data_IF_016934855742
#
_entry.id   IF_016934855742
#
_cell.length_a   1.000
_cell.length_b   1.000
_cell.length_c   1.000
_cell.angle_alpha   90.00
_cell.angle_beta   90.00
_cell.angle_gamma   90.00
#
_symmetry.space_group_name_H-M   'P 1'
#
loop_
_entity.id
_entity.type
_entity.pdbx_description
1 polymer ?
#
# COMPACT_ATOMS: atom_id res chain seq x y z
N UNK A 1 68.62 13.23 16.72
CA UNK A 1 68.85 14.28 16.57
C UNK A 1 67.41 15.07 16.48
N UNK A 2 67.70 16.26 17.71
CA UNK A 2 66.74 16.83 17.86
C UNK A 2 66.90 17.72 17.02
N UNK A 3 65.50 18.25 15.79
CA UNK A 3 65.48 19.65 15.44
C UNK A 3 64.43 20.09 15.52
N UNK A 4 63.94 21.54 15.85
CA UNK A 4 62.92 22.29 16.46
C UNK A 4 62.58 22.80 15.47
N UNK A 5 61.29 23.79 15.27
CA UNK A 5 60.56 24.72 14.34
C UNK A 5 59.50 24.14 13.50
N UNK A 6 58.65 24.85 13.10
CA UNK A 6 57.81 26.21 14.01
C UNK A 6 56.37 26.25 13.71
N UNK A 7 55.51 26.74 14.38
CA UNK A 7 54.78 27.49 14.99
C UNK A 7 54.49 28.39 13.95
N UNK A 8 53.88 29.11 13.14
CA UNK A 8 52.99 29.75 12.63
C UNK A 8 51.65 30.31 12.32
N UNK A 9 51.22 30.93 13.38
CA UNK A 9 49.69 31.79 12.92
C UNK A 9 49.49 32.33 11.97
N UNK A 10 48.37 32.53 11.28
CA UNK A 10 48.35 33.73 10.17
C UNK A 10 46.16 33.74 10.60
N UNK A 11 45.99 34.20 11.38
CA UNK A 11 44.11 34.48 11.65
C UNK A 11 44.16 35.84 10.33
N UNK A 12 43.32 35.52 9.49
CA UNK A 12 43.09 36.91 8.45
C UNK A 12 41.57 36.47 8.23
N UNK A 13 40.67 36.53 9.26
CA UNK A 13 39.24 37.09 9.14
C UNK A 13 39.27 38.09 7.92
N UNK A 14 38.10 37.39 6.89
CA UNK A 14 37.63 38.54 5.67
C UNK A 14 36.06 37.89 5.58
N UNK A 15 35.10 38.55 6.33
CA UNK A 15 33.93 39.16 5.49
C UNK A 15 32.74 38.09 4.91
N UNK A 16 31.90 37.82 5.20
CA UNK A 16 30.43 38.13 4.70
C UNK A 16 30.40 37.11 3.41
N UNK A 17 30.12 36.21 2.99
CA UNK A 17 28.52 36.06 2.57
C UNK A 17 27.50 35.08 2.36
N UNK A 18 26.36 35.74 3.07
CA UNK A 18 25.21 34.99 3.27
C UNK A 18 24.30 34.47 2.34
N UNK A 19 24.60 33.31 2.30
CA UNK A 19 23.41 33.09 1.17
C UNK A 19 23.36 31.47 1.44
N UNK A 20 21.88 31.48 2.13
CA UNK A 20 20.89 30.46 2.16
C UNK A 20 21.01 28.96 0.78
N UNK A 21 20.99 27.78 1.61
CA UNK A 21 20.41 27.01 1.13
C UNK A 21 19.98 25.54 2.21
N UNK A 22 19.14 26.10 2.64
CA UNK A 22 18.35 25.43 3.56
C UNK A 22 17.68 24.31 2.60
N UNK A 23 18.53 23.02 1.88
CA UNK A 23 17.62 21.87 1.19
C UNK A 23 17.09 21.32 1.98
N UNK A 24 15.96 21.84 2.38
CA UNK A 24 14.72 21.37 2.62
C UNK A 24 14.80 19.95 1.57
N UNK A 25 15.21 18.93 2.57
CA UNK A 25 15.64 17.58 2.02
C UNK A 25 13.45 17.24 2.70
N UNK A 26 12.55 17.88 1.51
CA UNK A 26 11.19 17.37 1.92
C UNK A 26 11.25 15.58 1.47
N UNK A 27 10.59 15.41 3.20
CA UNK A 27 10.59 13.65 2.98
C UNK A 27 10.00 13.08 2.15
N UNK A 28 10.19 12.66 0.93
CA UNK A 28 9.51 11.54 0.40
C UNK A 28 8.43 11.12 0.65
N UNK A 29 7.61 11.52 0.44
CA UNK A 29 6.49 11.32 0.76
C UNK A 29 6.24 10.25 -0.04
N UNK A 30 6.25 9.03 0.45
CA UNK A 30 6.35 7.19 -0.17
C UNK A 30 4.75 7.61 -0.56
N UNK A 31 4.82 7.30 -1.84
CA UNK A 31 3.77 7.16 -2.54
C UNK A 31 3.32 5.70 -2.73
N UNK A 32 3.26 5.13 -1.09
CA UNK A 32 2.96 3.74 -0.53
C UNK A 32 1.87 3.89 -1.10
N UNK A 33 0.95 2.99 -2.07
CA UNK A 33 -0.71 2.80 -2.34
C UNK A 33 -1.04 2.89 -0.83
N UNK A 34 -1.95 3.63 -0.38
CA UNK A 34 -2.58 3.36 0.81
C UNK A 34 -3.67 2.24 0.81
N UNK A 35 -2.78 1.25 2.10
CA UNK A 35 -3.02 -0.34 2.19
C UNK A 35 -4.36 -0.31 2.23
N UNK A 36 -5.39 -0.14 1.60
CA UNK A 36 -6.88 -0.44 1.87
C UNK A 36 -7.16 -1.54 2.73
N UNK A 37 -7.90 -1.52 3.88
CA UNK A 37 -8.04 -2.62 4.70
C UNK A 37 -9.35 -3.48 4.07
N UNK A 38 -9.58 -5.00 4.03
CA UNK A 38 -10.16 -5.63 3.62
C UNK A 38 -11.71 -5.37 4.04
N UNK A 39 -12.11 -4.80 5.04
CA UNK A 39 -13.40 -4.03 5.50
C UNK A 39 -13.66 -2.19 5.10
N UNK A 40 -12.79 -2.10 4.47
CA UNK A 40 -12.97 -0.56 3.43
C UNK A 40 -13.39 -1.00 2.56
N UNK A 41 -12.71 -2.12 1.54
CA UNK A 41 -13.02 -2.69 0.27
C UNK A 41 -14.32 -3.35 0.36
N UNK A 42 -14.51 -3.97 1.64
CA UNK A 42 -16.07 -4.69 1.43
C UNK A 42 -16.99 -3.31 1.25
N UNK A 43 -16.91 -2.56 1.99
CA UNK A 43 -18.12 -0.96 1.83
C UNK A 43 -18.00 -0.63 1.26
N UNK A 44 -16.70 -0.39 -0.09
CA UNK A 44 -16.67 0.05 -1.52
C UNK A 44 -17.30 -0.79 -1.75
N UNK A 45 -17.00 -1.87 -2.00
CA UNK A 45 -18.00 -3.11 -2.63
C UNK A 45 -19.49 -2.89 -2.59
N UNK A 46 -19.94 -2.75 -1.64
CA UNK A 46 -21.68 -2.57 -1.25
C UNK A 46 -21.71 -1.08 -2.09
N UNK A 47 -21.08 -0.71 -1.99
CA UNK A 47 -21.70 0.75 -3.17
C UNK A 47 -21.25 0.59 -4.42
N UNK A 48 -19.88 0.02 -5.05
CA UNK A 48 -20.13 -0.13 -6.49
C UNK A 48 -20.80 -1.26 -7.22
N UNK A 49 -20.74 -2.27 -6.54
CA UNK A 49 -21.31 -3.33 -6.91
C UNK A 49 -23.07 -3.71 -6.21
N UNK A 50 -23.86 -3.80 -7.36
CA UNK A 50 -25.30 -3.35 -6.67
C UNK A 50 -25.88 -4.83 -6.15
N UNK A 51 -24.83 -6.02 -6.56
CA UNK A 51 -25.13 -7.34 -5.98
C UNK A 51 -24.00 -7.77 -5.07
N UNK A 52 -22.87 -6.75 -4.77
CA UNK A 52 -22.25 -7.57 -3.79
C UNK A 52 -22.93 -8.09 -2.38
N UNK A 53 -22.85 -8.68 -1.75
CA UNK A 53 -23.59 -9.40 -0.62
C UNK A 53 -23.13 -8.43 0.73
N UNK A 54 -24.23 -8.66 1.49
CA UNK A 54 -23.82 -8.35 2.95
C UNK A 54 -23.09 -9.46 3.83
N UNK A 55 -22.09 -8.54 4.46
CA UNK A 55 -20.90 -8.91 5.05
C UNK A 55 -21.43 -9.59 6.48
N UNK A 56 -20.43 -10.70 7.12
CA UNK A 56 -20.72 -10.68 8.50
C UNK A 56 -19.70 -9.55 9.36
N UNK A 57 -19.86 -8.59 9.86
CA UNK A 57 -18.92 -8.44 11.04
C UNK A 57 -17.82 -8.73 11.69
N UNK A 58 -16.86 -8.42 11.71
CA UNK A 58 -15.42 -9.40 12.24
C UNK A 58 -15.07 -10.44 11.91
N UNK A 59 -15.84 -10.52 11.25
CA UNK A 59 -15.56 -12.25 10.04
C UNK A 59 -14.87 -12.12 8.13
N UNK A 60 -13.85 -10.32 8.49
CA UNK A 60 -12.89 -10.42 6.95
C UNK A 60 -11.74 -10.84 7.14
N UNK A 61 -10.99 -11.83 6.22
CA UNK A 61 -9.96 -11.91 6.01
C UNK A 61 -9.23 -11.44 4.80
N UNK A 62 -7.92 -10.72 5.74
CA UNK A 62 -6.97 -11.00 4.22
C UNK A 62 -5.72 -11.67 4.17
N UNK A 63 -6.50 -12.32 2.43
CA UNK A 63 -5.38 -13.37 2.08
C UNK A 63 -3.88 -13.28 1.54
N UNK A 64 -3.26 -14.25 1.95
CA UNK A 64 -1.66 -14.29 1.10
C UNK A 64 -1.88 -14.35 -0.64
N UNK A 65 -2.78 -15.26 -1.33
CA UNK A 65 -2.78 -15.92 -2.19
C UNK A 65 -4.34 -16.32 -2.54
N UNK A 66 -4.57 -16.19 -3.93
CA UNK A 66 -6.12 -16.70 -4.29
C UNK A 66 -6.47 -18.23 -3.77
N UNK A 67 -5.26 -19.29 -3.98
CA UNK A 67 -5.81 -20.32 -3.60
C UNK A 67 -5.93 -20.45 -2.39
N UNK A 68 -5.97 -19.38 -1.45
CA UNK A 68 -6.54 -19.85 -0.40
C UNK A 68 -7.85 -19.17 0.12
N UNK A 69 -8.27 -18.54 -1.09
CA UNK A 69 -9.69 -17.92 -1.14
C UNK A 69 -10.78 -19.74 -0.90
N UNK A 70 -12.28 -19.16 -0.59
CA UNK A 70 -13.28 -20.72 -0.83
C UNK A 70 -13.56 -20.65 -1.89
N UNK A 71 -12.76 -20.41 -3.52
CA UNK A 71 -13.14 -20.39 -4.78
C UNK A 71 -11.92 -21.15 -5.16
N UNK A 72 -11.62 -22.00 -6.57
CA UNK A 72 -10.65 -22.31 -7.30
C UNK A 72 -10.43 -21.27 -8.23
N UNK A 73 -11.24 -20.75 -8.45
CA UNK A 73 -11.21 -19.73 -9.55
C UNK A 73 -10.63 -18.91 -9.03
N UNK A 74 -9.32 -18.06 -10.30
CA UNK A 74 -8.30 -17.30 -9.71
C UNK A 74 -9.31 -15.85 -10.27
N UNK A 75 -8.69 -14.60 -9.76
CA UNK A 75 -8.96 -13.20 -9.78
C UNK A 75 -8.77 -13.67 -11.56
N UNK A 76 -10.07 -12.61 -12.45
CA UNK A 76 -10.00 -12.41 -13.69
C UNK A 76 -9.20 -11.27 -14.26
N UNK A 77 -8.98 -11.80 -15.68
CA UNK A 77 -8.71 -10.41 -16.15
C UNK A 77 -7.13 -10.17 -16.11
N UNK A 78 -6.16 -9.33 -16.32
CA UNK A 78 -4.81 -8.90 -16.83
C UNK A 78 -4.41 -8.17 -15.44
N UNK A 79 -3.02 -7.94 -15.18
CA UNK A 79 -2.68 -6.76 -14.19
C UNK A 79 -2.78 -7.98 -12.58
N UNK A 80 -1.41 -7.35 -11.96
CA UNK A 80 -1.04 -7.68 -11.00
C UNK A 80 -1.91 -7.46 -9.15
N UNK A 81 -2.70 -8.58 -8.66
CA UNK A 81 -3.58 -8.68 -7.62
C UNK A 81 -2.64 -7.55 -6.76
N UNK A 82 -3.15 -7.00 -6.18
CA UNK A 82 -2.42 -6.50 -4.77
C UNK A 82 -3.50 -6.74 -3.54
N UNK A 83 -4.73 -7.05 -3.81
CA UNK A 83 -5.21 -7.01 -2.64
C UNK A 83 -6.58 -8.16 -2.50
N UNK A 84 -6.40 -9.33 -1.79
CA UNK A 84 -7.28 -10.21 -1.76
C UNK A 84 -7.64 -10.54 -0.33
N UNK A 85 -9.17 -10.43 -0.14
CA UNK A 85 -10.29 -10.55 0.91
C UNK A 85 -10.98 -12.15 0.49
N UNK A 86 -11.53 -12.23 2.00
CA UNK A 86 -12.17 -13.24 2.15
C UNK A 86 -13.10 -12.68 3.50
N UNK A 87 -14.91 -13.02 3.25
CA UNK A 87 -15.61 -12.46 4.31
C UNK A 87 -16.55 -13.67 4.54
N UNK A 88 -16.98 -14.25 5.66
CA UNK A 88 -18.42 -14.92 5.81
C UNK A 88 -19.44 -14.18 5.45
N UNK A 89 -20.59 -14.52 4.93
CA UNK A 89 -21.59 -14.15 4.98
C UNK A 89 -22.71 -14.77 6.31
N UNK A 90 -23.98 -13.28 6.14
CA UNK A 90 -25.20 -13.93 7.37
C UNK A 90 -25.46 -15.08 6.71
N UNK A 91 -26.46 -15.72 5.90
CA UNK A 91 -26.78 -16.69 5.31
C UNK A 91 -26.68 -17.90 5.37
N UNK A 92 -24.56 -17.86 5.45
CA UNK A 92 -23.62 -18.98 5.36
C UNK A 92 -23.12 -18.98 4.02
N UNK A 93 -21.89 -19.24 3.86
CA UNK A 93 -20.95 -19.54 2.60
C UNK A 93 -19.87 -18.30 2.71
N UNK A 94 -19.76 -17.95 1.87
CA UNK A 94 -18.50 -16.75 2.02
C UNK A 94 -18.64 -16.04 0.72
N UNK A 95 -17.75 -15.14 0.47
CA UNK A 95 -17.06 -14.55 -0.76
C UNK A 95 -15.84 -13.96 -0.73
N UNK A 96 -15.16 -14.21 -2.14
CA UNK A 96 -13.98 -13.85 -1.78
C UNK A 96 -14.05 -12.43 -3.09
N UNK A 97 -13.48 -11.47 -2.68
CA UNK A 97 -13.14 -10.10 -3.22
C UNK A 97 -11.71 -9.45 -3.60
N UNK A 98 -11.63 -8.91 -4.68
CA UNK A 98 -10.18 -8.40 -4.87
C UNK A 98 -9.77 -7.51 -5.41
N UNK A 99 -8.65 -6.58 -5.41
CA UNK A 99 -7.94 -5.48 -6.06
C UNK A 99 -6.78 -5.90 -6.88
N UNK A 100 -6.88 -5.33 -8.01
CA UNK A 100 -5.50 -5.58 -9.65
C UNK A 100 -4.98 -4.45 -9.56
N UNK A 101 -4.00 -4.25 -10.00
CA UNK A 101 -3.69 -3.06 -10.78
C UNK A 101 -3.89 -3.76 -11.80
N UNK A 102 -4.15 -2.68 -13.16
CA UNK A 102 -4.68 -3.06 -14.40
C UNK A 102 -3.28 -1.72 -15.34
N UNK A 103 -3.27 -2.14 -16.59
CA UNK A 103 -2.42 -1.30 -17.59
C UNK A 103 -2.76 0.11 -17.73
N UNK A 104 -4.04 0.49 -17.25
CA UNK A 104 -4.48 1.84 -17.63
C UNK A 104 -5.27 2.29 -16.41
N UNK A 105 -5.97 1.48 -16.07
CA UNK A 105 -6.73 1.37 -14.33
C UNK A 105 -7.08 0.16 -13.68
N UNK A 106 -7.24 0.54 -11.84
CA UNK A 106 -7.41 -0.27 -11.11
C UNK A 106 -8.37 -1.11 -11.56
N UNK A 107 -8.02 -2.41 -11.44
CA UNK A 107 -9.75 -3.51 -11.89
C UNK A 107 -10.01 -3.59 -10.34
N UNK A 108 -11.39 -4.46 -10.16
CA UNK A 108 -11.52 -5.08 -9.29
C UNK A 108 -12.97 -6.20 -9.24
N UNK A 109 -13.23 -7.01 -8.45
CA UNK A 109 -13.71 -8.30 -8.61
C UNK A 109 -14.57 -9.01 -6.85
N UNK A 110 -15.23 -9.88 -7.53
CA UNK A 110 -15.63 -10.61 -6.47
C UNK A 110 -16.28 -11.84 -7.16
N UNK A 111 -16.43 -12.59 -6.19
CA UNK A 111 -16.83 -14.25 -6.48
C UNK A 111 -17.63 -14.85 -4.77
N UNK A 112 -19.22 -15.38 -5.31
CA UNK A 112 -19.94 -15.42 -3.86
C UNK A 112 -19.26 -17.03 -4.69
N UNK A 113 -18.70 -17.44 -2.95
CA UNK A 113 -18.45 -19.19 -2.63
C UNK A 113 -19.54 -19.72 -2.42
N UNK A 114 -20.19 -20.67 -3.21
CA UNK A 114 -21.68 -21.66 -2.96
C UNK A 114 -20.55 -22.55 -2.32
N UNK A 115 -21.04 -23.35 -1.10
CA UNK A 115 -20.47 -24.29 -0.08
C UNK A 115 -20.92 -25.98 -1.57
#
# INVERSE_FOLDING_TARGET
>A
MFLYRSLRHSALAFGLAAASAAASAAAQADDAPKEVSCEALAQSFGKTYFAFPEIKPGKVERLVSWRAACTEKPPKGDGNVYRLCQADLPEGGQVFYWLKTGVNNESSGYEICDE
#
